data_IF_893663814809
#
_entry.id   IF_893663814809
#
_cell.length_a   1.000
_cell.length_b   1.000
_cell.length_c   1.000
_cell.angle_alpha   90.00
_cell.angle_beta   90.00
_cell.angle_gamma   90.00
#
_symmetry.space_group_name_H-M   'P 1'
#
loop_
_entity.id
_entity.type
_entity.pdbx_description
1 polymer ?
#
# COMPACT_ATOMS: atom_id res chain seq x y z
N UNK A 1 2.86 4.24 4.92
CA UNK A 1 3.82 2.99 5.68
C UNK A 1 2.16 2.93 6.93
N UNK A 2 2.12 1.32 6.98
CA UNK A 2 1.12 1.82 8.20
C UNK A 2 1.37 1.41 9.39
N UNK A 3 1.42 2.28 10.62
CA UNK A 3 1.86 2.29 11.76
C UNK A 3 2.08 0.80 12.29
N UNK A 4 3.31 -0.24 13.30
CA UNK A 4 2.89 -0.80 13.99
C UNK A 4 2.10 -0.64 15.06
N UNK A 5 1.14 -1.40 15.61
CA UNK A 5 0.60 -0.72 17.15
C UNK A 5 0.03 -1.73 17.80
N UNK A 6 -0.25 -2.39 19.25
CA UNK A 6 -0.14 -2.39 20.25
C UNK A 6 -1.96 -3.14 19.63
N UNK A 7 -2.17 -4.33 19.40
CA UNK A 7 -3.42 -4.74 19.47
C UNK A 7 -4.35 -5.77 20.77
N UNK A 8 -5.13 -5.06 21.30
CA UNK A 8 -5.64 -5.14 22.43
C UNK A 8 -6.62 -6.65 22.50
N UNK A 9 -6.05 -7.66 22.91
CA UNK A 9 -6.91 -8.93 23.01
C UNK A 9 -7.17 -8.98 24.03
N UNK A 10 -8.11 -10.62 24.49
CA UNK A 10 -8.53 -10.62 25.60
C UNK A 10 -7.95 -10.05 26.80
N UNK A 11 -8.73 -9.67 27.86
CA UNK A 11 -7.66 -9.23 28.98
C UNK A 11 -7.13 -10.33 29.73
N UNK A 12 -7.35 -11.62 29.50
CA UNK A 12 -5.91 -13.01 29.81
C UNK A 12 -5.02 -13.01 28.91
N UNK A 13 -4.84 -12.49 27.83
CA UNK A 13 -4.20 -12.59 26.97
C UNK A 13 -3.26 -11.81 26.60
N UNK A 14 -1.56 -11.71 26.74
CA UNK A 14 -0.51 -10.74 26.34
C UNK A 14 -1.02 -9.56 25.01
N UNK A 15 -1.02 -8.48 25.33
CA UNK A 15 -0.73 -7.76 23.89
C UNK A 15 0.39 -8.14 23.21
N UNK A 16 -0.44 -7.74 21.70
CA UNK A 16 0.62 -8.41 20.81
C UNK A 16 0.57 -7.30 19.91
N UNK A 17 1.86 -6.80 18.88
CA UNK A 17 2.31 -6.05 18.08
C UNK A 17 1.71 -6.34 16.65
N UNK A 18 0.72 -5.73 15.86
CA UNK A 18 0.28 -6.13 15.16
C UNK A 18 1.25 -5.55 13.56
N UNK A 19 1.82 -5.66 12.87
CA UNK A 19 2.53 -5.10 11.23
C UNK A 19 0.96 -5.47 10.59
N UNK A 20 0.19 -4.92 10.82
CA UNK A 20 -0.69 -5.04 9.53
C UNK A 20 -0.20 -4.33 7.81
N UNK A 21 0.75 -3.26 8.02
CA UNK A 21 1.59 -3.53 6.39
C UNK A 21 2.20 -4.44 5.73
N UNK A 22 2.88 -5.27 6.76
CA UNK A 22 2.95 -6.34 6.54
C UNK A 22 2.16 -7.42 6.14
N UNK A 23 1.07 -7.69 6.88
CA UNK A 23 0.07 -8.36 6.25
C UNK A 23 -0.69 -8.04 5.23
N UNK A 24 -0.70 -7.03 5.01
CA UNK A 24 -1.48 -6.36 3.64
C UNK A 24 -0.80 -6.72 2.75
N UNK A 25 0.53 -6.35 2.67
CA UNK A 25 1.51 -7.14 1.21
C UNK A 25 2.07 -8.33 1.38
N UNK A 26 1.33 -9.29 1.99
CA UNK A 26 1.26 -10.21 1.87
C UNK A 26 0.00 -11.24 1.18
N UNK A 27 -1.49 -10.70 1.51
CA UNK A 27 -2.41 -10.59 1.11
C UNK A 27 -2.13 -10.28 0.02
N UNK A 28 -1.87 -9.03 -0.60
CA UNK A 28 -1.43 -8.78 -1.73
C UNK A 28 -1.17 -9.29 -2.56
N UNK A 29 -0.02 -10.07 -2.56
CA UNK A 29 1.40 -10.89 -3.45
C UNK A 29 0.34 -12.41 -3.77
N UNK A 30 -0.48 -12.62 -2.49
CA UNK A 30 -0.72 -14.12 -2.59
C UNK A 30 -2.52 -14.29 -3.69
N UNK A 31 -2.94 -12.92 -3.18
CA UNK A 31 -4.26 -12.33 -4.50
C UNK A 31 -3.87 -11.97 -5.78
N UNK A 32 -2.13 -12.03 -6.23
CA UNK A 32 -1.58 -11.63 -7.77
C UNK A 32 -2.50 -10.70 -8.18
N UNK A 33 -2.70 -9.71 -7.01
CA UNK A 33 -3.35 -8.20 -7.61
C UNK A 33 -2.80 -7.37 -8.64
N UNK A 34 -1.61 -7.64 -8.43
CA UNK A 34 -0.98 -6.80 -9.50
C UNK A 34 -0.80 -7.04 -11.16
N UNK A 35 -1.48 -8.20 -11.13
CA UNK A 35 -1.63 -8.85 -12.34
C UNK A 35 -2.81 -8.60 -12.94
N UNK A 36 -4.03 -8.51 -11.94
CA UNK A 36 -5.39 -8.28 -11.70
C UNK A 36 -5.78 -6.67 -12.52
N UNK A 37 -5.03 -6.03 -11.42
CA UNK A 37 -5.51 -4.86 -11.42
C UNK A 37 -4.61 -3.84 -12.56
N UNK A 38 -4.58 -3.42 -13.15
CA UNK A 38 -4.10 -2.60 -14.28
C UNK A 38 -3.91 -1.35 -14.04
N UNK A 39 -2.73 -1.24 -13.13
CA UNK A 39 -1.92 0.04 -12.75
C UNK A 39 -1.58 1.19 -13.33
N UNK A 40 -1.46 0.67 -14.51
CA UNK A 40 -1.11 1.81 -16.07
C UNK A 40 -2.06 2.77 -16.82
N UNK A 41 -3.40 2.01 -16.35
CA UNK A 41 -4.56 2.80 -16.48
C UNK A 41 -4.37 4.57 -16.43
N UNK A 42 -4.81 5.16 -17.35
CA UNK A 42 -4.65 6.57 -17.23
C UNK A 42 -5.68 7.10 -15.97
N UNK A 43 -5.18 8.07 -15.00
CA UNK A 43 -5.89 8.36 -13.93
C UNK A 43 -6.77 9.64 -14.29
N UNK A 44 -8.17 9.17 -14.14
CA UNK A 44 -9.55 10.30 -14.14
C UNK A 44 -9.95 10.72 -12.96
N UNK A 45 -10.02 12.19 -12.59
CA UNK A 45 -9.74 13.18 -13.74
C UNK A 45 -8.03 13.47 -13.86
N UNK A 46 -7.55 13.82 -14.89
CA UNK A 46 -6.26 13.93 -15.39
C UNK A 46 -5.46 15.00 -14.81
N UNK A 47 -4.50 14.48 -14.42
CA UNK A 47 -3.75 15.20 -12.83
C UNK A 47 -3.33 16.74 -13.50
N UNK A 48 -3.12 17.95 -12.29
CA UNK A 48 -2.71 18.76 -13.19
C UNK A 48 -1.27 18.66 -13.52
N UNK A 49 -1.03 19.57 -14.13
CA UNK A 49 0.60 19.51 -14.72
C UNK A 49 1.81 19.73 -13.71
N UNK A 50 1.57 20.04 -12.93
CA UNK A 50 2.52 19.67 -11.73
C UNK A 50 2.80 18.61 -11.12
N UNK A 51 1.21 17.98 -10.81
CA UNK A 51 1.15 16.36 -10.17
C UNK A 51 1.79 15.45 -11.26
N UNK A 52 1.83 15.74 -12.79
CA UNK A 52 1.89 14.43 -13.40
C UNK A 52 3.74 14.49 -13.83
N UNK A 53 3.79 15.99 -13.57
CA UNK A 53 5.86 16.15 -13.52
C UNK A 53 6.06 15.42 -11.97
N UNK A 54 5.36 15.56 -11.10
CA UNK A 54 5.82 14.70 -10.16
C UNK A 54 6.00 13.21 -9.92
N UNK A 55 4.52 12.89 -10.44
CA UNK A 55 3.96 11.53 -10.62
C UNK A 55 5.35 10.69 -11.85
N UNK A 56 5.46 11.10 -12.77
CA UNK A 56 6.81 10.92 -13.60
C UNK A 56 8.32 10.66 -12.80
N UNK A 57 8.52 11.87 -12.26
CA UNK A 57 9.54 11.76 -11.61
C UNK A 57 9.75 10.59 -10.57
N UNK A 58 8.63 10.35 -9.61
CA UNK A 58 8.56 9.35 -8.90
C UNK A 58 8.79 7.52 -9.26
N UNK A 59 8.03 7.32 -10.52
CA UNK A 59 8.07 6.32 -11.49
C UNK A 59 9.52 6.04 -12.11
N UNK A 60 10.13 7.53 -12.46
CA UNK A 60 11.61 6.53 -13.02
C UNK A 60 12.54 6.81 -12.26
N UNK A 61 12.38 7.00 -10.43
CA UNK A 61 12.95 6.68 -9.66
C UNK A 61 13.07 5.31 -9.01
N UNK A 62 11.63 4.73 -9.42
CA UNK A 62 11.36 3.44 -8.87
C UNK A 62 11.70 2.23 -9.87
N UNK A 63 11.52 2.68 -10.97
CA UNK A 63 12.51 1.43 -11.98
C UNK A 63 14.25 1.76 -12.39
#
# INVERSE_FOLDING_TARGET
>A
VIPVFPLPLCPEDPEMLLDLQMILHQVYDQGRYDLMIDYKQKIIPALSKADAIWVENILKNKY
#
